data_IF_856447142739
#
_entry.id   IF_856447142739
#
_cell.length_a   1.000
_cell.length_b   1.000
_cell.length_c   1.000
_cell.angle_alpha   90.00
_cell.angle_beta   90.00
_cell.angle_gamma   90.00
#
_symmetry.space_group_name_H-M   'P 1'
#
loop_
_entity.id
_entity.type
_entity.pdbx_description
1 polymer ?
#
# COMPACT_ATOMS: atom_id res chain seq x y z
N UNK A 1 -31.28 -19.59 -3.93
CA UNK A 1 -31.65 -17.76 -4.36
C UNK A 1 -31.70 -17.25 -2.65
N UNK A 2 -30.33 -17.15 -2.15
CA UNK A 2 -30.14 -15.79 -1.27
C UNK A 2 -31.02 -14.89 -1.09
N UNK A 3 -31.93 -14.60 -0.29
CA UNK A 3 -33.24 -13.53 -0.10
C UNK A 3 -32.24 -12.92 0.70
N UNK A 4 -31.32 -11.82 0.59
CA UNK A 4 -31.01 -10.77 1.32
C UNK A 4 -32.04 -9.79 1.81
N UNK A 5 -32.65 -9.84 3.30
CA UNK A 5 -33.39 -8.93 3.47
C UNK A 5 -32.69 -7.63 3.50
N UNK A 6 -33.52 -7.18 3.04
CA UNK A 6 -33.45 -5.04 2.80
C UNK A 6 -33.42 -4.76 4.25
N UNK A 7 -33.92 -5.08 5.12
CA UNK A 7 -34.01 -4.21 6.33
C UNK A 7 -33.11 -4.30 7.28
N UNK A 8 -32.16 -4.40 6.80
CA UNK A 8 -30.48 -4.24 7.35
C UNK A 8 -29.68 -3.32 7.11
N UNK A 9 -29.88 -2.51 6.09
CA UNK A 9 -29.58 -1.45 5.88
C UNK A 9 -29.92 -0.16 5.95
N UNK A 10 -31.20 0.08 7.09
CA UNK A 10 -31.17 1.03 7.47
C UNK A 10 -30.50 1.72 8.48
N UNK A 11 -29.23 0.78 8.91
CA UNK A 11 -28.31 1.60 9.76
C UNK A 11 -27.46 2.83 9.12
N UNK A 12 -27.54 4.04 9.43
CA UNK A 12 -27.10 5.20 8.97
C UNK A 12 -25.72 4.71 8.35
N UNK A 13 -24.93 4.75 7.04
CA UNK A 13 -23.63 4.91 7.08
C UNK A 13 -22.75 5.67 8.48
N UNK A 14 -21.80 4.97 8.90
CA UNK A 14 -20.73 5.58 10.44
C UNK A 14 -19.52 5.79 9.62
N UNK A 15 -19.20 7.21 9.40
CA UNK A 15 -18.05 7.73 8.81
C UNK A 15 -16.71 7.47 9.56
N UNK A 16 -15.79 6.66 8.77
CA UNK A 16 -14.35 6.21 9.00
C UNK A 16 -14.18 7.55 10.34
N UNK A 17 -13.34 6.88 11.45
CA UNK A 17 -12.90 7.87 12.53
C UNK A 17 -11.31 8.51 11.99
N UNK A 18 -11.63 9.95 11.46
CA UNK A 18 -10.41 10.76 11.41
C UNK A 18 -9.74 11.22 12.25
N UNK A 19 -10.54 11.02 13.59
CA UNK A 19 -9.95 12.31 14.94
C UNK A 19 -8.87 11.08 15.75
N UNK A 20 -8.47 10.05 14.97
CA UNK A 20 -7.16 9.37 15.37
C UNK A 20 -6.25 9.67 14.96
N UNK A 21 -6.08 10.60 13.98
CA UNK A 21 -5.38 10.91 13.11
C UNK A 21 -4.73 12.19 13.41
N UNK A 22 -3.32 13.00 13.05
CA UNK A 22 -3.32 13.91 13.67
C UNK A 22 -3.81 15.19 12.65
N UNK A 23 -3.79 16.12 13.03
CA UNK A 23 -4.79 17.26 13.02
C UNK A 23 -4.64 17.69 11.10
N UNK A 24 -3.02 17.74 10.86
CA UNK A 24 -2.63 18.10 9.35
C UNK A 24 -3.02 16.96 8.64
N UNK A 25 -3.14 15.45 8.80
CA UNK A 25 -3.69 14.56 8.01
C UNK A 25 -5.15 14.77 7.65
N UNK A 26 -6.09 15.34 9.30
CA UNK A 26 -7.34 15.35 8.58
C UNK A 26 -7.76 16.73 7.92
N UNK A 27 -6.96 17.65 7.89
CA UNK A 27 -7.04 18.85 7.31
C UNK A 27 -6.66 18.24 5.64
N UNK A 28 -5.37 17.39 5.24
CA UNK A 28 -5.60 16.54 4.08
C UNK A 28 -6.29 15.84 3.42
N UNK A 29 -7.30 15.36 4.43
CA UNK A 29 -8.62 14.53 4.24
C UNK A 29 -9.56 15.50 3.49
N UNK A 30 -9.74 16.13 4.26
CA UNK A 30 -10.93 17.55 4.06
C UNK A 30 -10.84 18.44 2.52
N UNK A 31 -9.11 18.81 2.09
CA UNK A 31 -9.09 19.32 1.18
C UNK A 31 -9.06 18.22 0.10
N UNK A 32 -8.49 17.01 0.04
CA UNK A 32 -8.39 16.35 -1.08
C UNK A 32 -9.84 15.88 -1.25
N UNK A 33 -10.95 15.44 -0.30
CA UNK A 33 -12.76 15.45 -0.47
C UNK A 33 -13.02 16.61 -0.97
N UNK A 34 -12.90 17.76 -0.68
CA UNK A 34 -13.63 18.76 -1.46
C UNK A 34 -12.58 19.25 -2.51
N UNK A 35 -11.75 19.21 -2.81
CA UNK A 35 -10.86 19.17 -4.27
C UNK A 35 -11.46 18.23 -5.36
N UNK A 36 -11.70 16.57 -5.11
CA UNK A 36 -11.80 15.80 -5.86
C UNK A 36 -13.41 15.55 -5.89
N UNK A 37 -14.55 16.49 -5.03
CA UNK A 37 -15.53 16.53 -4.85
C UNK A 37 -15.88 14.63 -4.43
N UNK A 38 -15.39 14.45 -4.04
CA UNK A 38 -16.04 12.17 -3.40
C UNK A 38 -15.83 12.56 -1.92
N UNK A 39 -16.51 11.15 -1.42
CA UNK A 39 -17.03 10.97 -0.55
C UNK A 39 -15.73 10.74 0.61
N UNK A 40 -15.74 11.50 1.88
CA UNK A 40 -14.53 11.90 2.76
C UNK A 40 -14.02 10.63 3.25
N UNK A 41 -14.41 9.40 3.48
CA UNK A 41 -14.22 8.26 3.37
C UNK A 41 -13.53 7.15 2.24
N UNK A 42 -13.75 7.72 1.29
CA UNK A 42 -12.43 7.10 0.26
C UNK A 42 -11.24 7.58 0.54
N UNK A 43 -10.97 9.07 0.63
CA UNK A 43 -9.48 9.79 1.12
C UNK A 43 -9.14 8.88 2.69
N UNK A 44 -10.06 8.60 3.78
CA UNK A 44 -9.47 8.37 5.22
C UNK A 44 -9.22 7.26 4.88
N UNK A 45 -9.72 6.37 4.08
CA UNK A 45 -9.72 4.65 3.57
C UNK A 45 -8.42 4.16 2.78
N UNK A 46 -8.11 5.48 2.00
CA UNK A 46 -6.76 5.53 1.48
C UNK A 46 -5.72 5.62 2.38
N UNK A 47 -5.84 6.89 3.19
CA UNK A 47 -4.83 7.34 4.01
C UNK A 47 -4.30 6.40 5.19
N UNK A 48 -5.46 5.67 5.39
CA UNK A 48 -5.02 4.23 6.10
C UNK A 48 -4.12 3.42 5.64
N UNK A 49 -4.69 2.80 4.72
CA UNK A 49 -3.81 1.65 3.74
C UNK A 49 -2.44 2.48 3.45
N UNK A 50 -2.48 3.73 3.30
CA UNK A 50 -0.64 4.43 3.11
C UNK A 50 -0.18 4.24 4.28
N UNK A 51 -0.42 4.29 5.53
CA UNK A 51 -0.17 4.36 7.29
C UNK A 51 0.10 2.89 7.20
N UNK A 52 -0.28 1.90 7.20
CA UNK A 52 -0.77 0.39 7.05
C UNK A 52 0.40 -0.14 6.43
N UNK A 53 0.56 0.54 5.06
CA UNK A 53 1.95 0.09 3.84
C UNK A 53 3.09 0.24 4.28
N UNK A 54 2.92 1.79 5.16
CA UNK A 54 4.49 2.23 5.54
C UNK A 54 4.95 1.70 7.28
N UNK A 55 3.85 1.46 7.63
CA UNK A 55 4.25 0.62 9.11
C UNK A 55 4.99 -0.36 8.72
N UNK A 56 4.51 -1.58 7.60
CA UNK A 56 5.22 -2.63 6.91
C UNK A 56 5.57 -3.84 8.40
N UNK A 57 6.53 -4.52 8.59
CA UNK A 57 6.98 -5.22 9.36
C UNK A 57 7.87 -4.88 10.83
N UNK A 58 7.76 -3.30 10.80
CA UNK A 58 7.92 -2.56 12.00
C UNK A 58 6.83 -2.58 13.04
N UNK A 59 5.69 -2.92 12.16
CA UNK A 59 4.52 -2.61 13.63
C UNK A 59 4.19 -3.62 13.62
N UNK A 60 3.50 -4.52 14.88
CA UNK A 60 3.23 -6.19 15.51
C UNK A 60 2.06 -5.21 16.25
N UNK A 61 0.91 -5.81 16.38
CA UNK A 61 0.01 -5.66 17.14
C UNK A 61 -0.77 -6.91 17.05
N UNK A 62 -0.09 -7.06 18.88
CA UNK A 62 -0.53 -8.29 20.02
C UNK A 62 -1.54 -8.17 20.81
N UNK A 63 -2.55 -8.68 20.40
CA UNK A 63 -3.83 -9.44 21.35
C UNK A 63 -3.87 -10.48 21.75
N UNK A 64 -2.95 -10.37 22.87
CA UNK A 64 -2.23 -11.69 23.71
C UNK A 64 -2.24 -12.68 23.14
N UNK A 65 -3.04 -13.65 21.80
CA UNK A 65 -2.83 -14.74 21.41
C UNK A 65 -1.91 -14.91 19.59
N UNK A 66 -2.24 -13.69 19.45
CA UNK A 66 -1.84 -14.24 17.99
C UNK A 66 -1.12 -12.14 17.50
N UNK A 67 0.17 -12.29 16.48
CA UNK A 67 0.53 -11.40 16.40
C UNK A 67 0.17 -11.06 14.57
N UNK A 68 -0.61 -9.92 14.82
CA UNK A 68 -0.91 -9.08 13.42
C UNK A 68 0.03 -8.26 12.83
N UNK A 69 0.33 -7.79 11.56
CA UNK A 69 0.71 -6.57 10.98
C UNK A 69 -0.22 -6.14 10.40
N UNK A 70 -0.38 -4.48 10.37
CA UNK A 70 -1.14 -3.55 10.29
C UNK A 70 -1.58 -3.42 8.66
N UNK A 71 -2.11 -5.03 8.16
CA UNK A 71 -2.29 -4.90 6.49
C UNK A 71 -3.90 -4.58 6.77
N UNK A 72 -4.15 -3.81 5.63
CA UNK A 72 -5.70 -3.10 5.37
C UNK A 72 -5.84 -3.52 4.10
N UNK A 73 -6.72 -4.51 3.94
CA UNK A 73 -7.89 -4.90 2.30
C UNK A 73 -9.10 -4.10 2.54
N UNK A 74 -9.15 -2.27 1.36
CA UNK A 74 -10.05 -2.29 1.90
C UNK A 74 -10.67 -2.15 -0.05
N UNK A 75 -12.09 -2.36 0.13
CA UNK A 75 -13.16 -1.90 -1.20
C UNK A 75 -13.81 -0.69 -1.28
N UNK A 76 -13.45 0.00 -2.23
CA UNK A 76 -14.95 0.97 -2.28
C UNK A 76 -15.92 0.70 -3.30
N UNK A 77 -16.94 0.74 -2.72
CA UNK A 77 -18.31 0.29 -3.80
C UNK A 77 -19.25 1.17 -3.24
N UNK A 78 -19.45 1.97 -4.90
CA UNK A 78 -20.15 3.32 -5.29
C UNK A 78 -20.50 3.13 -7.03
N UNK A 79 -21.82 3.68 -7.17
CA UNK A 79 -21.90 3.98 -8.14
C UNK A 79 -20.66 4.89 -9.36
N UNK A 80 -20.80 4.18 -10.75
CA UNK A 80 -19.97 4.78 -11.76
C UNK A 80 -19.74 6.65 -11.58
N UNK A 81 -19.00 6.74 -12.11
CA UNK A 81 -19.03 8.33 -12.18
C UNK A 81 -18.70 9.18 -10.81
N UNK A 82 -18.26 8.03 -9.50
CA UNK A 82 -18.13 8.60 -8.17
C UNK A 82 -16.89 9.39 -8.26
N UNK A 83 -16.22 9.51 -8.78
CA UNK A 83 -14.60 9.61 -8.67
C UNK A 83 -13.96 8.80 -7.82
N UNK A 84 -13.88 7.63 -8.15
CA UNK A 84 -13.65 6.89 -6.98
C UNK A 84 -11.85 6.80 -7.09
N UNK A 85 -11.17 6.89 -7.83
CA UNK A 85 -9.71 6.37 -8.32
C UNK A 85 -9.05 7.75 -8.73
N UNK A 86 -9.70 8.61 -8.67
CA UNK A 86 -8.71 9.94 -9.14
C UNK A 86 -8.08 9.74 -8.19
N UNK A 87 -8.89 10.39 -6.41
CA UNK A 87 -8.29 10.65 -5.31
C UNK A 87 -7.17 9.66 -4.74
N UNK A 88 -7.33 8.31 -4.90
CA UNK A 88 -6.58 7.44 -4.32
C UNK A 88 -5.05 7.37 -5.16
N UNK A 89 -5.39 7.52 -6.56
CA UNK A 89 -4.29 7.48 -7.44
C UNK A 89 -3.24 8.68 -7.01
N UNK A 90 -3.61 10.32 -6.77
CA UNK A 90 -2.82 11.12 -6.09
C UNK A 90 -2.46 10.80 -4.98
N UNK A 91 -3.16 10.15 -3.84
CA UNK A 91 -2.69 10.45 -2.96
C UNK A 91 -1.12 9.52 -2.76
N UNK A 92 -1.81 7.95 -3.65
CA UNK A 92 -0.64 6.91 -3.78
C UNK A 92 0.78 7.17 -4.82
N UNK A 93 0.53 8.78 -5.32
CA UNK A 93 1.70 9.15 -6.25
C UNK A 93 2.95 9.14 -5.77
N UNK A 94 3.29 9.66 -4.89
CA UNK A 94 4.45 9.96 -4.23
C UNK A 94 4.84 8.70 -3.98
N UNK A 95 4.52 7.49 -3.31
CA UNK A 95 4.65 6.08 -3.01
C UNK A 95 5.06 5.42 -4.41
N UNK A 96 4.30 5.81 -5.08
CA UNK A 96 5.06 5.08 -6.63
C UNK A 96 6.15 5.48 -6.98
N UNK A 97 6.23 6.77 -7.03
CA UNK A 97 7.72 7.26 -7.28
C UNK A 97 8.83 7.31 -6.90
N UNK A 98 8.99 7.12 -5.07
CA UNK A 98 9.73 6.16 -4.78
C UNK A 98 9.82 5.15 -4.95
N UNK A 99 8.97 3.97 -4.88
CA UNK A 99 9.14 2.61 -5.23
C UNK A 99 9.98 3.18 -6.61
N UNK A 100 9.41 3.46 -7.85
CA UNK A 100 10.44 3.64 -9.30
C UNK A 100 11.37 3.54 -9.17
N UNK A 101 11.78 4.79 -8.20
CA UNK A 101 13.26 5.26 -7.81
C UNK A 101 14.28 3.94 -6.89
N UNK A 102 13.51 3.54 -5.85
CA UNK A 102 14.18 1.90 -5.54
C UNK A 102 13.91 0.81 -5.89
N UNK A 103 13.09 0.80 -7.60
CA UNK A 103 13.64 -0.47 -8.45
C UNK A 103 14.35 0.07 -9.22
N UNK A 104 14.87 0.88 -9.92
CA UNK A 104 16.08 1.39 -10.45
C UNK A 104 17.02 1.40 -9.95
N UNK A 105 17.06 1.93 -8.92
CA UNK A 105 18.81 1.66 -8.02
C UNK A 105 18.82 -0.24 -7.47
N UNK A 106 17.98 -0.89 -7.40
CA UNK A 106 18.29 -2.21 -7.20
C UNK A 106 18.32 -2.73 -8.17
N UNK A 107 17.52 -2.73 -9.49
CA UNK A 107 17.78 -3.14 -10.93
C UNK A 107 19.66 -2.83 -11.69
N UNK A 108 20.12 -2.05 -11.13
CA UNK A 108 21.51 -1.15 -11.61
C UNK A 108 22.42 -1.64 -10.64
N UNK A 109 22.21 -2.15 -9.17
CA UNK A 109 22.84 -2.91 -8.33
C UNK A 109 23.19 -4.42 -8.77
N UNK A 110 21.84 -5.02 -8.93
CA UNK A 110 21.77 -6.42 -9.81
C UNK A 110 22.56 -6.34 -10.99
N UNK A 111 22.37 -5.94 -11.70
CA UNK A 111 23.35 -5.78 -13.15
C UNK A 111 24.65 -5.84 -13.23
N UNK A 112 25.03 -4.70 -12.04
CA UNK A 112 26.38 -4.98 -11.39
C UNK A 112 26.75 -6.31 -11.00
N UNK A 113 25.95 -6.86 -10.25
CA UNK A 113 26.46 -8.32 -9.16
C UNK A 113 26.27 -9.37 -10.56
N UNK A 114 25.11 -9.05 -11.45
CA UNK A 114 25.09 -10.31 -12.04
C UNK A 114 26.34 -10.62 -13.09
N UNK A 115 27.19 -9.21 -13.50
CA UNK A 115 27.96 -9.10 -14.08
C UNK A 115 29.58 -9.84 -13.39
N UNK A 116 29.59 -9.17 -12.14
CA UNK A 116 30.71 -9.91 -11.37
C UNK A 116 30.44 -11.03 -11.81
N UNK A 117 29.54 -12.21 -10.70
CA UNK A 117 29.52 -13.24 -10.87
C UNK A 117 29.98 -14.40 -12.38
N UNK A 118 29.10 -13.44 -13.36
CA UNK A 118 29.27 -14.08 -14.77
C UNK A 118 31.08 -13.90 -15.12
N UNK A 119 31.57 -12.53 -14.56
CA UNK A 119 33.26 -12.72 -14.84
C UNK A 119 34.04 -13.59 -13.67
N UNK A 120 33.22 -14.20 -12.42
CA UNK A 120 33.91 -15.48 -11.44
C UNK A 120 34.06 -16.60 -11.43
N UNK A 121 32.63 -17.16 -12.36
CA UNK A 121 31.87 -18.28 -12.83
C UNK A 121 33.57 -19.25 -14.19
N UNK A 122 33.91 -18.19 -14.58
CA UNK A 122 35.56 -18.78 -15.55
C UNK A 122 36.37 -19.57 -14.21
N UNK A 123 36.69 -18.88 -13.36
CA UNK A 123 37.66 -18.98 -12.27
C UNK A 123 37.14 -20.43 -11.74
N UNK A 124 35.86 -20.16 -10.33
CA UNK A 124 35.37 -21.55 -10.62
C UNK A 124 35.64 -22.79 -10.94
N UNK A 125 35.15 -22.89 -12.64
CA UNK A 125 35.11 -24.10 -13.18
C UNK A 125 36.41 -24.26 -13.49
N UNK A 126 37.68 -23.06 -13.36
CA UNK A 126 39.14 -23.63 -13.68
C UNK A 126 39.82 -24.28 -12.00
N UNK A 127 39.21 -23.99 -10.99
CA UNK A 127 39.80 -24.51 -9.45
C UNK A 127 38.95 -26.15 -9.42
N UNK A 128 37.98 -26.06 -10.42
CA UNK A 128 36.93 -27.72 -10.27
C UNK A 128 37.72 -28.92 -11.16
N UNK A 129 38.26 -28.08 -12.14
CA UNK A 129 39.27 -28.72 -13.16
C UNK A 129 40.18 -29.54 -12.50
N UNK A 130 41.20 -28.53 -11.85
CA UNK A 130 42.31 -28.75 -11.35
C UNK A 130 43.00 -29.62 -10.62
N UNK A 131 41.87 -30.22 -9.78
CA UNK A 131 41.71 -31.25 -8.67
C UNK A 131 41.22 -32.37 -9.17
N UNK A 132 41.44 -33.33 -10.46
CA UNK A 132 41.11 -34.42 -10.98
C UNK A 132 42.31 -35.04 -11.92
#
# INVERSE_FOLDING_TARGET
MLKINSHSLDVPPKELPTYVLRLEVQRVIEQYAKVFQCPKDFITSAVYCIVATLCGKHVTIHDGKYRNHPNLWISHIAPSGSNKSSPIKALLEPMHQEDGNRYRDFRDKYKVFKKNVEEDEPIFNQLIVSDV
#
